data_IF_532490096518
#
_entry.id   IF_532490096518
#
_cell.length_a   1.000
_cell.length_b   1.000
_cell.length_c   1.000
_cell.angle_alpha   90.00
_cell.angle_beta   90.00
_cell.angle_gamma   90.00
#
_symmetry.space_group_name_H-M   'P 1'
#
loop_
_entity.id
_entity.type
_entity.pdbx_description
1 polymer ?
#
# COMPACT_ATOMS: atom_id res chain seq x y z
N UNK A 1 -20.83 -49.96 -6.67
CA UNK A 1 -21.73 -48.98 -7.48
C UNK A 1 -22.66 -47.69 -6.22
N UNK A 2 -22.94 -48.73 -5.17
CA UNK A 2 -23.44 -47.83 -3.99
C UNK A 2 -22.24 -46.37 -3.47
N UNK A 3 -21.53 -46.65 -3.34
CA UNK A 3 -20.41 -45.60 -2.48
C UNK A 3 -20.15 -44.40 -3.74
N UNK A 4 -20.48 -44.90 -5.07
CA UNK A 4 -19.77 -43.90 -6.25
C UNK A 4 -21.21 -43.00 -6.18
N UNK A 5 -22.58 -43.44 -6.03
CA UNK A 5 -23.78 -42.68 -6.05
C UNK A 5 -24.01 -42.31 -4.77
N UNK A 6 -23.70 -42.32 -3.63
CA UNK A 6 -23.38 -41.54 -2.35
C UNK A 6 -22.71 -40.30 -2.28
N UNK A 7 -21.68 -40.47 -3.31
CA UNK A 7 -20.66 -39.61 -3.64
C UNK A 7 -20.76 -38.43 -4.33
N UNK A 8 -21.60 -38.81 -5.14
CA UNK A 8 -22.29 -38.20 -6.15
C UNK A 8 -23.63 -37.41 -6.04
N UNK A 9 -24.01 -37.95 -4.96
CA UNK A 9 -25.38 -37.76 -4.11
C UNK A 9 -25.12 -36.16 -3.11
N UNK A 10 -23.91 -36.42 -2.30
CA UNK A 10 -23.01 -35.36 -1.57
C UNK A 10 -22.62 -34.82 -2.57
N UNK A 11 -21.80 -34.51 -3.44
CA UNK A 11 -21.77 -33.76 -4.34
C UNK A 11 -22.74 -32.64 -4.72
N UNK A 12 -23.48 -33.62 -5.28
CA UNK A 12 -24.73 -32.58 -5.54
C UNK A 12 -25.56 -31.42 -5.11
N UNK A 13 -25.43 -32.16 -3.64
CA UNK A 13 -26.26 -31.62 -2.47
C UNK A 13 -25.52 -30.26 -2.32
N UNK A 14 -24.08 -29.98 -1.99
CA UNK A 14 -23.07 -29.48 -1.81
C UNK A 14 -23.07 -28.22 -2.96
N UNK A 15 -23.25 -29.01 -4.15
CA UNK A 15 -23.19 -27.93 -5.41
C UNK A 15 -24.14 -27.10 -4.95
N UNK A 16 -25.72 -27.38 -5.07
CA UNK A 16 -26.82 -26.96 -4.69
C UNK A 16 -27.02 -25.93 -3.43
N UNK A 17 -26.24 -25.90 -2.30
CA UNK A 17 -26.04 -25.30 -0.81
C UNK A 17 -25.35 -24.42 -1.38
N UNK A 18 -24.17 -24.59 -2.13
CA UNK A 18 -23.18 -23.38 -2.84
C UNK A 18 -23.52 -22.64 -3.43
N UNK A 19 -24.67 -22.73 -4.44
CA UNK A 19 -25.42 -22.43 -5.41
C UNK A 19 -26.53 -21.64 -4.74
N UNK A 20 -27.02 -21.58 -3.76
CA UNK A 20 -27.97 -20.98 -3.12
C UNK A 20 -27.60 -19.92 -2.01
N UNK A 21 -26.62 -20.25 -1.75
CA UNK A 21 -25.47 -19.61 -0.80
C UNK A 21 -25.47 -18.57 -1.91
N UNK A 22 -24.70 -18.67 -2.84
CA UNK A 22 -24.17 -17.23 -3.95
C UNK A 22 -25.74 -16.38 -4.06
N UNK A 23 -26.49 -17.17 -4.25
CA UNK A 23 -27.73 -16.77 -5.06
C UNK A 23 -28.38 -15.62 -3.62
N UNK A 24 -27.92 -15.93 -2.62
CA UNK A 24 -28.61 -15.17 -1.06
C UNK A 24 -27.75 -13.83 -0.81
N UNK A 25 -26.99 -14.44 -1.05
CA UNK A 25 -25.43 -13.29 -0.74
C UNK A 25 -24.94 -12.30 -1.85
N UNK A 26 -25.82 -12.73 -2.95
CA UNK A 26 -25.81 -11.30 -3.98
C UNK A 26 -26.13 -10.39 -3.91
N UNK A 27 -25.38 -9.18 -3.87
CA UNK A 27 -26.02 -7.72 -3.65
C UNK A 27 -27.06 -7.73 -4.26
N UNK A 28 -27.87 -6.96 -4.16
CA UNK A 28 -29.31 -6.65 -4.60
C UNK A 28 -29.69 -5.60 -6.09
N UNK A 29 -30.35 -6.26 -6.61
CA UNK A 29 -30.41 -5.07 -7.81
C UNK A 29 -30.31 -3.98 -7.61
N UNK A 30 -29.08 -2.93 -8.46
CA UNK A 30 -29.57 -1.98 -8.67
C UNK A 30 -30.55 -1.12 -9.04
N UNK A 31 -30.95 0.21 -8.05
CA UNK A 31 -31.56 1.04 -8.40
C UNK A 31 -31.36 1.56 -9.90
N UNK A 32 -32.55 1.79 -10.49
CA UNK A 32 -32.32 2.78 -11.77
C UNK A 32 -31.87 4.09 -10.91
N UNK A 33 -30.58 4.49 -11.70
CA UNK A 33 -30.41 5.67 -11.11
C UNK A 33 -30.39 6.59 -12.47
N UNK A 34 -31.47 7.06 -11.99
CA UNK A 34 -32.02 7.95 -13.32
C UNK A 34 -30.79 9.31 -13.86
N UNK A 35 -30.40 9.14 -14.90
CA UNK A 35 -29.54 10.40 -15.64
C UNK A 35 -29.74 11.94 -15.07
N UNK A 36 -29.11 12.72 -13.86
CA UNK A 36 -29.06 13.35 -12.98
C UNK A 36 -28.57 14.70 -14.94
N UNK A 37 -29.04 15.69 -14.89
CA UNK A 37 -28.38 16.56 -15.83
C UNK A 37 -27.04 16.76 -15.05
N UNK A 38 -25.85 17.19 -15.36
CA UNK A 38 -24.72 17.28 -14.63
C UNK A 38 -24.86 18.42 -14.19
N UNK A 39 -24.82 18.34 -12.89
CA UNK A 39 -24.74 19.79 -11.90
C UNK A 39 -23.50 20.31 -12.27
N UNK A 40 -23.57 21.34 -12.45
CA UNK A 40 -22.83 22.64 -13.08
C UNK A 40 -21.43 22.50 -11.74
N UNK A 41 -20.52 21.86 -11.88
CA UNK A 41 -19.66 21.73 -10.23
C UNK A 41 -19.16 23.08 -10.52
N UNK A 42 -19.13 24.21 -9.38
CA UNK A 42 -18.28 25.29 -9.58
C UNK A 42 -17.18 24.64 -9.39
N UNK A 43 -15.92 25.41 -9.19
CA UNK A 43 -14.54 25.61 -9.78
C UNK A 43 -13.79 24.99 -8.20
N UNK A 44 -14.49 25.13 -7.26
CA UNK A 44 -14.29 24.64 -5.71
C UNK A 44 -14.65 23.05 -5.56
N UNK A 45 -15.67 22.61 -5.77
CA UNK A 45 -16.19 21.29 -5.90
C UNK A 45 -15.07 20.45 -6.65
N UNK A 46 -14.44 21.09 -7.90
CA UNK A 46 -13.84 20.27 -8.72
C UNK A 46 -12.07 20.30 -8.92
N UNK A 47 -11.61 21.42 -7.88
CA UNK A 47 -10.76 21.13 -6.88
C UNK A 47 -10.73 20.84 -5.92
N UNK A 48 -11.40 20.96 -5.16
CA UNK A 48 -11.75 19.54 -3.71
C UNK A 48 -11.28 18.60 -4.71
N UNK A 49 -12.18 17.50 -5.86
CA UNK A 49 -12.38 16.51 -6.07
C UNK A 49 -10.40 16.31 -6.80
N UNK A 50 -9.82 16.96 -7.39
CA UNK A 50 -8.67 17.09 -7.91
C UNK A 50 -8.13 16.60 -5.98
N UNK A 51 -7.75 17.30 -5.37
CA UNK A 51 -7.05 17.09 -3.90
C UNK A 51 -7.58 15.60 -3.56
N UNK A 52 -8.80 15.53 -3.60
CA UNK A 52 -9.65 14.10 -3.08
C UNK A 52 -8.64 12.86 -3.89
N UNK A 53 -8.89 13.09 -5.38
CA UNK A 53 -8.63 11.88 -6.09
C UNK A 53 -6.96 11.83 -6.38
N UNK A 54 -5.91 13.04 -5.78
CA UNK A 54 -4.57 12.62 -5.93
C UNK A 54 -4.36 11.92 -4.09
N UNK A 55 -4.88 12.43 -3.29
CA UNK A 55 -5.25 11.94 -2.08
C UNK A 55 -5.73 10.20 -1.65
N UNK A 56 -6.33 9.82 -2.70
CA UNK A 56 -6.91 8.81 -3.30
C UNK A 56 -5.89 7.43 -3.69
N UNK A 57 -5.16 8.06 -4.14
CA UNK A 57 -3.82 7.50 -5.06
C UNK A 57 -4.20 7.20 -6.54
N UNK A 58 -5.60 7.66 -6.69
CA UNK A 58 -5.91 7.14 -8.12
C UNK A 58 -5.70 7.16 -9.32
N UNK A 59 -4.39 8.67 -9.16
CA UNK A 59 -3.35 8.69 -10.35
C UNK A 59 -2.50 7.17 -10.68
N UNK A 60 -1.74 7.42 -9.74
CA UNK A 60 -0.81 6.10 -9.28
C UNK A 60 -1.42 4.96 -10.06
N UNK A 61 -2.69 4.52 -9.51
CA UNK A 61 -3.20 3.48 -10.39
C UNK A 61 -3.86 3.56 -11.98
N UNK A 62 -4.60 4.45 -12.13
CA UNK A 62 -5.02 4.52 -13.05
C UNK A 62 -4.34 5.38 -14.32
N UNK A 63 -2.70 5.67 -14.20
CA UNK A 63 -2.13 6.37 -15.04
C UNK A 63 -1.12 5.55 -15.42
N UNK A 64 -0.31 5.24 -16.44
CA UNK A 64 0.86 4.58 -16.55
C UNK A 64 1.86 5.67 -17.01
N UNK A 65 3.17 5.17 -16.62
CA UNK A 65 4.04 6.03 -17.38
C UNK A 65 4.14 6.83 -18.94
N UNK A 66 4.27 8.27 -18.70
CA UNK A 66 3.97 8.73 -20.55
C UNK A 66 2.74 8.47 -20.81
N UNK A 67 1.91 8.08 -20.62
CA UNK A 67 0.32 8.19 -20.47
C UNK A 67 -0.78 8.93 -20.75
N UNK A 68 -1.90 8.91 -20.58
CA UNK A 68 -2.47 10.02 -20.50
C UNK A 68 -2.95 9.94 -19.21
N UNK A 69 -3.21 10.49 -18.31
CA UNK A 69 -3.85 10.70 -17.26
C UNK A 69 -5.09 9.82 -17.27
N UNK A 70 -5.08 8.90 -15.73
CA UNK A 70 -6.41 8.56 -15.56
C UNK A 70 -7.45 7.57 -16.98
N UNK A 71 -6.22 7.54 -17.79
CA UNK A 71 -6.87 6.44 -18.51
C UNK A 71 -6.19 5.11 -18.68
N UNK A 72 -6.02 4.76 -17.75
CA UNK A 72 -5.55 3.45 -17.50
C UNK A 72 -4.33 2.57 -17.87
N UNK A 73 -4.87 1.36 -18.19
CA UNK A 73 -3.75 0.46 -18.80
C UNK A 73 -2.50 0.25 -17.70
N UNK A 74 -2.65 0.26 -16.86
CA UNK A 74 -1.40 -0.55 -15.93
C UNK A 74 -1.88 -1.93 -15.38
N UNK A 75 -0.89 -2.88 -16.03
CA UNK A 75 -0.70 -3.95 -14.53
C UNK A 75 -0.24 -3.78 -13.83
N UNK A 76 -1.20 -5.08 -12.80
CA UNK A 76 -0.94 -4.82 -11.54
C UNK A 76 -0.74 -6.03 -11.17
N UNK A 77 0.95 -7.02 -10.68
CA UNK A 77 1.11 -8.04 -10.44
C UNK A 77 0.05 -8.10 -9.21
N UNK A 78 -0.16 -9.59 -9.40
CA UNK A 78 -0.75 -10.20 -8.02
C UNK A 78 -0.51 -11.79 -7.61
N UNK A 79 -0.62 -12.46 -6.91
CA UNK A 79 -0.17 -13.85 -6.59
C UNK A 79 -1.12 -14.68 -7.70
N UNK A 80 -2.10 -14.06 -7.88
CA UNK A 80 -3.05 -14.56 -9.03
C UNK A 80 -3.14 -14.23 -10.06
N UNK A 81 -2.24 -13.28 -10.63
CA UNK A 81 -2.50 -13.08 -12.09
C UNK A 81 -2.12 -11.54 -12.39
N UNK A 82 -2.06 -10.85 -13.14
CA UNK A 82 -2.27 -9.84 -13.39
C UNK A 82 -3.60 -9.08 -13.74
N UNK A 83 -3.98 -8.05 -12.62
CA UNK A 83 -5.26 -7.29 -12.97
C UNK A 83 -4.99 -5.96 -14.05
N UNK A 84 -5.55 -5.79 -14.39
CA UNK A 84 -5.29 -4.04 -15.68
C UNK A 84 -6.39 -3.71 -15.24
N UNK A 85 -5.84 -2.08 -15.05
CA UNK A 85 -6.91 -0.91 -14.25
C UNK A 85 -7.31 -0.41 -15.51
N UNK A 86 -8.88 -0.03 -15.12
CA UNK A 86 -9.30 0.67 -15.98
C UNK A 86 -9.06 1.98 -16.31
N UNK A 87 -10.00 2.34 -17.46
CA UNK A 87 -9.74 3.90 -17.98
C UNK A 87 -10.97 5.03 -17.21
N UNK A 88 -10.32 5.80 -16.17
CA UNK A 88 -11.62 6.51 -15.74
C UNK A 88 -11.51 7.74 -15.98
N UNK A 89 -11.66 8.27 -16.94
CA UNK A 89 -11.81 9.45 -17.95
C UNK A 89 -13.35 9.49 -18.20
N UNK A 90 -13.64 10.83 -18.79
CA UNK A 90 -15.01 10.98 -19.30
C UNK A 90 -15.76 10.83 -20.95
N UNK A 91 -14.96 9.90 -21.04
CA UNK A 91 -14.93 8.64 -22.01
C UNK A 91 -16.47 8.10 -22.17
N UNK A 92 -17.50 8.19 -23.08
CA UNK A 92 -18.36 7.41 -22.97
C UNK A 92 -18.56 5.86 -22.95
N UNK A 93 -17.56 5.78 -24.34
CA UNK A 93 -17.44 4.33 -24.60
C UNK A 93 -16.61 3.43 -23.82
N UNK A 94 -15.40 3.86 -23.34
CA UNK A 94 -14.17 3.38 -22.64
C UNK A 94 -14.23 3.65 -21.18
N UNK A 95 -14.32 4.66 -20.26
CA UNK A 95 -14.65 5.35 -19.70
C UNK A 95 -15.58 5.65 -18.65
N UNK A 96 -15.54 6.63 -17.81
CA UNK A 96 -16.83 6.49 -17.12
C UNK A 96 -18.02 7.72 -17.04
N UNK A 97 -17.70 8.32 -18.76
CA UNK A 97 -18.76 9.29 -19.47
C UNK A 97 -20.46 8.80 -19.24
N UNK A 98 -20.53 7.53 -19.69
CA UNK A 98 -21.89 7.57 -19.55
C UNK A 98 -22.44 7.00 -17.47
N UNK A 99 -21.39 7.15 -16.77
CA UNK A 99 -22.17 7.15 -14.95
C UNK A 99 -22.12 8.34 -14.58
N UNK A 100 -23.11 7.88 -13.70
CA UNK A 100 -23.96 9.24 -12.95
C UNK A 100 -22.90 8.83 -11.74
N UNK A 101 -23.22 10.30 -10.67
CA UNK A 101 -22.51 10.37 -9.24
C UNK A 101 -22.77 9.05 -8.42
N UNK A 102 -24.18 8.90 -8.37
CA UNK A 102 -24.59 7.56 -7.44
C UNK A 102 -24.42 6.71 -8.39
N UNK A 103 -23.56 6.43 -9.25
CA UNK A 103 -23.09 4.94 -9.96
C UNK A 103 -22.13 5.24 -9.59
N UNK A 104 -21.07 6.24 -9.66
CA UNK A 104 -19.75 6.31 -9.50
C UNK A 104 -19.78 6.02 -7.32
N UNK A 105 -20.75 6.92 -6.88
CA UNK A 105 -20.09 6.53 -5.19
C UNK A 105 -20.69 5.11 -4.55
N UNK A 106 -22.07 4.38 -5.68
CA UNK A 106 -22.24 3.12 -5.41
C UNK A 106 -20.58 2.28 -5.49
N UNK A 107 -20.00 2.55 -6.62
CA UNK A 107 -19.42 1.25 -7.60
C UNK A 107 -17.83 1.92 -5.91
N UNK A 108 -17.23 3.09 -5.18
CA UNK A 108 -17.02 3.02 -4.54
C UNK A 108 -17.34 2.91 -3.68
N UNK A 109 -18.35 2.67 -2.71
CA UNK A 109 -19.02 2.11 -1.53
C UNK A 109 -19.14 0.78 -1.21
N UNK A 110 -19.55 0.07 -2.94
CA UNK A 110 -19.76 -1.48 -2.99
C UNK A 110 -19.09 -2.17 -3.64
N UNK A 111 -17.96 -1.54 -4.23
CA UNK A 111 -17.24 -2.47 -5.33
C UNK A 111 -18.03 -3.20 -6.46
N UNK A 112 -19.11 -2.80 -7.10
CA UNK A 112 -19.94 -2.97 -8.05
C UNK A 112 -20.18 -1.78 -8.97
N UNK A 113 -19.56 -2.67 -10.04
CA UNK A 113 -19.33 -1.50 -11.41
C UNK A 113 -20.99 -1.36 -12.17
N UNK A 114 -20.86 -0.34 -12.50
CA UNK A 114 -22.01 -0.13 -13.17
C UNK A 114 -23.55 -1.15 -13.51
N UNK A 115 -22.86 -2.03 -14.40
CA UNK A 115 -23.20 -3.34 -15.33
C UNK A 115 -23.63 -4.36 -13.86
N UNK A 116 -23.35 -4.05 -12.93
CA UNK A 116 -23.48 -4.98 -11.95
C UNK A 116 -22.39 -5.96 -11.48
N UNK A 117 -21.59 -5.80 -12.69
CA UNK A 117 -20.14 -6.80 -11.97
C UNK A 117 -19.15 -7.02 -10.60
N UNK A 118 -18.86 -7.29 -9.97
CA UNK A 118 -18.35 -7.12 -8.56
C UNK A 118 -16.61 -7.03 -9.22
N UNK A 119 -16.16 -6.21 -8.96
CA UNK A 119 -14.30 -5.33 -8.53
C UNK A 119 -13.80 -6.39 -7.58
N UNK A 120 -12.44 -6.51 -8.42
CA UNK A 120 -11.64 -6.80 -7.37
C UNK A 120 -11.25 -6.34 -6.46
N UNK A 121 -11.01 -6.87 -5.28
CA UNK A 121 -10.27 -5.45 -3.70
C UNK A 121 -9.11 -5.86 -4.46
N UNK A 122 -8.30 -5.29 -5.49
CA UNK A 122 -7.35 -4.45 -5.60
C UNK A 122 -8.19 -3.17 -6.04
N UNK A 123 -9.02 -2.84 -6.07
CA UNK A 123 -9.79 -1.53 -6.24
C UNK A 123 -10.06 -1.46 -4.42
N UNK A 124 -9.67 -0.33 -3.72
CA UNK A 124 -9.91 -0.44 -2.45
C UNK A 124 -11.38 0.21 -2.22
N UNK A 125 -12.44 -0.56 -2.18
CA UNK A 125 -13.74 -0.17 -1.87
C UNK A 125 -13.97 -0.61 -0.58
N UNK A 126 -13.39 -1.37 0.11
CA UNK A 126 -13.46 -1.67 1.49
C UNK A 126 -13.00 -0.14 2.36
N UNK A 127 -11.70 0.20 1.74
CA UNK A 127 -11.75 1.95 2.19
C UNK A 127 -11.90 2.57 1.59
N UNK A 128 -12.80 2.84 0.78
CA UNK A 128 -13.52 4.10 -0.27
C UNK A 128 -14.74 3.82 0.73
N UNK A 129 -15.57 2.46 0.74
CA UNK A 129 -16.84 3.49 1.15
C UNK A 129 -16.91 4.09 3.04
N UNK A 130 -15.63 4.43 2.98
CA UNK A 130 -14.97 5.07 4.42
C UNK A 130 -15.58 6.71 3.89
N UNK A 131 -15.77 7.24 2.46
CA UNK A 131 -15.32 8.26 2.01
C UNK A 131 -16.89 9.08 1.58
N UNK A 132 -17.30 10.13 2.57
CA UNK A 132 -18.70 10.32 2.36
C UNK A 132 -19.19 10.79 1.28
N UNK A 133 -20.11 10.72 0.66
CA UNK A 133 -20.93 11.45 -0.24
C UNK A 133 -20.44 12.61 -1.03
N UNK A 134 -20.67 13.63 -0.17
CA UNK A 134 -19.90 14.82 -0.96
C UNK A 134 -18.13 14.75 -1.62
N UNK A 135 -17.64 13.86 -0.71
CA UNK A 135 -16.49 14.13 -0.97
C UNK A 135 -15.81 12.85 -2.32
N UNK A 136 -16.90 12.33 -2.58
CA UNK A 136 -16.97 11.41 -3.41
C UNK A 136 -17.76 11.77 -4.73
N UNK A 137 -18.85 12.85 -4.66
CA UNK A 137 -19.35 13.56 -5.38
C UNK A 137 -18.35 14.83 -6.19
N UNK A 138 -17.60 15.00 -5.01
CA UNK A 138 -16.34 16.02 -5.80
C UNK A 138 -15.20 15.14 -6.41
N UNK A 139 -14.78 14.02 -6.43
CA UNK A 139 -14.10 13.57 -7.11
C UNK A 139 -14.51 12.91 -8.66
N UNK A 140 -15.84 12.66 -8.79
CA UNK A 140 -16.48 12.18 -9.23
C UNK A 140 -16.43 13.71 -10.66
N UNK A 141 -17.04 14.75 -9.93
CA UNK A 141 -17.19 16.04 -10.74
C UNK A 141 -15.47 16.53 -11.55
N UNK A 142 -14.24 16.05 -10.59
CA UNK A 142 -13.17 16.04 -11.24
C UNK A 142 -12.96 15.22 -12.22
N UNK A 143 -13.15 13.94 -12.16
CA UNK A 143 -12.97 13.52 -13.56
C UNK A 143 -13.83 13.50 -14.50
N UNK A 144 -15.30 13.85 -13.87
CA UNK A 144 -15.78 14.28 -15.21
C UNK A 144 -15.60 15.83 -16.26
N UNK A 145 -14.89 16.96 -15.33
CA UNK A 145 -14.33 17.52 -16.22
C UNK A 145 -12.98 17.61 -16.72
N UNK A 146 -11.78 16.80 -16.81
CA UNK A 146 -10.58 16.41 -17.37
C UNK A 146 -10.90 16.24 -18.84
N UNK A 147 -10.15 16.07 -19.78
CA UNK A 147 -10.40 14.93 -21.09
C UNK A 147 -11.00 13.94 -21.95
N UNK A 148 -11.53 13.44 -22.16
CA UNK A 148 -12.13 12.11 -22.63
C UNK A 148 -10.76 11.32 -22.80
N UNK A 149 -10.28 10.52 -22.88
CA UNK A 149 -9.35 9.31 -24.16
C UNK A 149 -10.06 8.28 -24.13
N UNK A 150 -10.29 8.05 -25.36
CA UNK A 150 -10.73 6.30 -25.51
C UNK A 150 -9.41 5.37 -25.43
N UNK A 151 -9.27 4.41 -24.53
CA UNK A 151 -8.69 3.26 -24.33
C UNK A 151 -9.61 2.27 -23.44
N UNK A 152 -9.46 1.52 -24.41
CA UNK A 152 -10.43 0.21 -24.12
C UNK A 152 -9.37 -0.61 -23.06
N UNK A 153 -9.72 -0.67 -22.30
CA UNK A 153 -9.18 -1.77 -21.13
C UNK A 153 -9.22 -3.25 -21.49
N UNK A 154 -8.05 -3.46 -20.90
CA UNK A 154 -7.60 -5.31 -21.13
C UNK A 154 -8.33 -5.92 -19.94
N UNK A 155 -8.32 -7.08 -20.65
CA UNK A 155 -8.71 -8.69 -19.87
C UNK A 155 -7.86 -8.91 -18.81
N UNK A 156 -8.55 -9.36 -17.45
CA UNK A 156 -7.25 -9.58 -16.79
C UNK A 156 -6.83 -10.82 -17.11
N UNK A 157 -5.55 -11.28 -16.45
CA UNK A 157 -4.84 -12.52 -16.72
C UNK A 157 -5.06 -13.60 -14.92
N UNK A 158 -6.08 -13.49 -14.82
CA UNK A 158 -5.76 -14.18 -13.68
C UNK A 158 -5.92 -15.81 -13.90
N UNK A 159 -5.47 -16.55 -13.01
CA UNK A 159 -5.83 -17.97 -12.78
C UNK A 159 -7.01 -18.42 -12.37
N UNK A 160 -7.13 -19.89 -12.59
CA UNK A 160 -8.30 -20.67 -12.10
C UNK A 160 -8.06 -20.82 -10.52
N UNK A 161 -8.89 -20.71 -9.33
CA UNK A 161 -10.06 -20.21 -9.86
C UNK A 161 -10.24 -18.53 -9.59
N UNK A 162 -9.59 -17.93 -9.58
CA UNK A 162 -9.66 -16.49 -9.42
C UNK A 162 -10.09 -15.57 -10.68
N UNK A 163 -10.08 -15.90 -12.07
CA UNK A 163 -10.55 -15.41 -12.52
C UNK A 163 -12.16 -15.61 -13.00
N UNK A 164 -12.79 -16.28 -12.28
CA UNK A 164 -14.11 -16.58 -11.76
C UNK A 164 -14.92 -15.66 -10.63
N UNK A 165 -15.47 -14.28 -11.38
CA UNK A 165 -16.00 -13.38 -10.51
C UNK A 165 -17.21 -13.39 -8.89
N UNK A 166 -17.66 -14.69 -9.49
CA UNK A 166 -18.80 -15.29 -8.54
C UNK A 166 -18.03 -15.37 -7.40
N UNK A 167 -17.05 -16.15 -7.41
CA UNK A 167 -16.45 -16.31 -6.02
C UNK A 167 -16.14 -14.94 -4.85
N UNK A 168 -16.01 -13.55 -5.68
CA UNK A 168 -16.20 -12.37 -4.84
C UNK A 168 -17.22 -12.32 -4.02
N UNK A 169 -18.03 -13.16 -4.27
CA UNK A 169 -19.93 -12.66 -3.19
C UNK A 169 -19.19 -13.50 -1.82
N UNK A 170 -18.63 -15.09 -1.83
CA UNK A 170 -17.66 -15.56 -0.85
C UNK A 170 -16.83 -14.67 -0.13
N UNK A 171 -16.06 -13.82 -0.95
CA UNK A 171 -14.92 -13.12 -0.27
C UNK A 171 -15.20 -11.85 0.16
N UNK A 172 -16.35 -11.08 -0.04
CA UNK A 172 -17.01 -9.91 0.11
C UNK A 172 -17.42 -10.23 1.83
N UNK A 173 -18.04 -11.34 1.84
CA UNK A 173 -19.33 -11.65 3.32
C UNK A 173 -18.01 -12.20 3.79
N UNK A 174 -16.79 -12.36 4.25
CA UNK A 174 -16.03 -12.77 4.87
C UNK A 174 -14.63 -11.48 5.23
N UNK A 175 -14.42 -10.31 4.54
CA UNK A 175 -13.72 -9.30 3.89
C UNK A 175 -14.39 -7.91 3.79
N UNK A 176 -15.24 -7.80 3.64
CA UNK A 176 -15.76 -6.37 3.28
C UNK A 176 -17.02 -6.01 4.64
N UNK A 177 -16.71 -4.76 5.07
CA UNK A 177 -18.29 -3.92 5.94
C UNK A 177 -18.25 -2.63 4.79
N UNK A 178 -19.34 -2.68 4.61
CA UNK A 178 -20.00 -1.38 4.07
C UNK A 178 -20.14 -0.19 5.15
N UNK A 179 -19.75 0.86 4.83
CA UNK A 179 -19.79 1.98 5.98
C UNK A 179 -19.03 3.20 5.79
N UNK A 180 -19.76 4.37 5.30
CA UNK A 180 -19.44 6.05 5.87
C UNK A 180 -18.57 6.20 7.21
N UNK A 181 -17.40 6.93 6.66
CA UNK A 181 -16.89 7.08 8.24
C UNK A 181 -17.16 7.83 9.33
N UNK A 182 -17.70 7.18 10.57
CA UNK A 182 -18.23 8.00 11.79
C UNK A 182 -17.35 8.73 12.44
N UNK A 183 -17.39 10.04 12.67
CA UNK A 183 -16.19 10.28 13.96
C UNK A 183 -16.50 9.56 15.31
N UNK A 184 -15.12 9.05 16.14
CA UNK A 184 -14.81 8.60 16.83
C UNK A 184 -15.26 9.79 18.21
N UNK A 185 -16.36 9.22 18.95
CA UNK A 185 -16.53 10.18 20.14
C UNK A 185 -15.60 10.41 21.17
N UNK A 186 -14.60 11.47 21.41
CA UNK A 186 -14.18 11.78 22.73
C UNK A 186 -12.65 11.90 21.80
N UNK A 187 -12.52 11.64 20.51
CA UNK A 187 -11.22 11.98 19.73
C UNK A 187 -11.25 13.64 19.34
N UNK A 188 -10.57 14.29 19.05
CA UNK A 188 -10.41 15.88 18.59
C UNK A 188 -10.99 15.39 17.24
N UNK A 189 -10.86 16.86 16.36
CA UNK A 189 -11.17 16.85 14.74
C UNK A 189 -10.20 16.77 14.42
N UNK A 190 -8.84 16.82 14.87
CA UNK A 190 -7.46 16.68 13.95
C UNK A 190 -7.84 15.21 13.87
N UNK A 191 -7.58 14.27 15.30
CA UNK A 191 -7.66 12.85 15.01
C UNK A 191 -8.81 12.28 14.02
N UNK A 192 -9.99 12.61 14.16
CA UNK A 192 -10.99 12.39 13.48
C UNK A 192 -10.65 12.46 11.64
N UNK A 193 -10.10 13.66 11.41
CA UNK A 193 -9.16 13.95 9.84
C UNK A 193 -8.59 13.31 9.38
N UNK A 194 -7.73 12.61 10.68
CA UNK A 194 -6.56 11.24 10.10
C UNK A 194 -7.05 10.32 10.12
N UNK A 195 -7.94 9.95 10.88
CA UNK A 195 -8.55 8.24 10.76
C UNK A 195 -9.14 8.50 9.25
N UNK A 196 -10.00 9.54 9.01
CA UNK A 196 -11.07 9.40 8.07
C UNK A 196 -10.16 9.55 6.96
N UNK A 197 -8.87 10.06 6.52
CA UNK A 197 -8.10 9.91 5.30
C UNK A 197 -6.97 8.85 5.53
N UNK A 198 -6.73 8.51 6.38
CA UNK A 198 -5.71 6.63 6.79
C UNK A 198 -6.46 5.79 6.43
N UNK A 199 -7.69 5.84 7.00
CA UNK A 199 -8.88 4.17 6.98
C UNK A 199 -9.55 4.54 5.30
N UNK A 200 -9.33 5.68 5.20
CA UNK A 200 -10.61 6.00 3.52
C UNK A 200 -9.61 6.09 2.46
N UNK A 201 -9.17 7.52 1.86
CA UNK A 201 -8.85 7.44 0.84
C UNK A 201 -7.11 7.25 0.59
N UNK A 202 -6.48 7.22 1.55
CA UNK A 202 -4.58 6.72 1.73
C UNK A 202 -4.89 5.20 2.19
N UNK A 203 -6.43 4.56 2.81
CA UNK A 203 -6.39 2.77 2.43
C UNK A 203 -4.93 2.02 3.40
N UNK A 204 -4.22 2.94 4.15
CA UNK A 204 -2.91 2.42 4.48
C UNK A 204 -3.11 1.12 5.00
N UNK A 205 -4.06 0.49 5.50
CA UNK A 205 -4.47 -0.83 6.24
C UNK A 205 -3.54 -1.89 4.79
N UNK A 206 -4.45 -1.43 3.78
CA UNK A 206 -3.86 -2.28 2.60
C UNK A 206 -2.99 -2.94 2.62
N UNK A 207 -1.33 -1.89 2.65
CA UNK A 207 -0.07 -2.40 2.77
C UNK A 207 0.33 -2.85 4.01
N UNK A 208 0.11 -1.97 5.10
CA UNK A 208 0.25 -2.27 6.59
C UNK A 208 -0.68 -3.34 7.47
N UNK A 209 -1.51 -3.73 6.38
CA UNK A 209 -2.21 -5.42 7.17
C UNK A 209 -1.50 -6.34 6.09
N UNK A 210 -1.14 -7.47 6.85
CA UNK A 210 -1.19 -9.22 6.25
C UNK A 210 -1.88 -9.79 5.76
N UNK A 211 -1.90 -9.60 4.62
CA UNK A 211 -2.75 -10.67 3.40
C UNK A 211 -2.74 -11.94 3.47
N UNK A 212 -3.69 -12.51 3.89
CA UNK A 212 -4.04 -14.34 3.88
C UNK A 212 -3.76 -14.56 2.26
N UNK A 213 -4.02 -16.05 2.29
CA UNK A 213 -4.02 -17.02 0.91
C UNK A 213 -5.07 -16.42 0.14
N UNK A 214 -6.19 -16.05 0.40
CA UNK A 214 -7.23 -15.98 -0.31
C UNK A 214 -7.72 -13.94 -0.66
N UNK A 215 -6.48 -13.32 -0.49
CA UNK A 215 -5.81 -11.96 -0.88
C UNK A 215 -6.96 -10.96 0.09
N UNK A 216 -7.28 -11.68 1.40
CA UNK A 216 -8.40 -10.94 1.99
C UNK A 216 -7.30 -10.09 3.89
N UNK A 217 -7.83 -9.14 4.23
CA UNK A 217 -6.81 -9.09 5.67
C UNK A 217 -7.87 -9.16 6.86
N UNK A 218 -7.16 -9.29 7.80
CA UNK A 218 -7.87 -9.19 9.36
C UNK A 218 -8.21 -8.07 9.86
N UNK A 219 -9.36 -7.47 10.12
CA UNK A 219 -9.39 -6.29 11.18
C UNK A 219 -8.85 -6.17 12.42
N UNK A 220 -8.71 -7.40 12.94
CA UNK A 220 -8.24 -7.82 14.04
C UNK A 220 -6.65 -7.44 14.36
N UNK A 221 -6.48 -7.73 13.53
CA UNK A 221 -4.86 -7.63 12.43
C UNK A 221 -4.47 -6.01 12.05
N UNK A 222 -5.26 -5.49 11.64
CA UNK A 222 -5.50 -4.05 11.09
C UNK A 222 -3.98 -3.37 12.18
N UNK A 223 -3.06 -2.86 10.95
CA UNK A 223 -1.63 -2.18 10.75
C UNK A 223 -0.60 -2.76 11.79
N UNK A 224 -0.86 -3.84 11.32
CA UNK A 224 0.51 -5.19 11.98
C UNK A 224 1.31 -5.19 11.54
N UNK A 225 1.27 -4.77 10.07
CA UNK A 225 2.37 -4.86 8.58
C UNK A 225 2.45 -6.32 8.08
N UNK A 226 3.27 -6.65 7.18
CA UNK A 226 3.06 -7.99 6.16
C UNK A 226 4.26 -7.56 5.05
N UNK A 227 4.48 -8.64 4.51
CA UNK A 227 5.25 -8.88 3.29
C UNK A 227 3.59 -8.10 2.03
N UNK A 228 4.31 -7.39 1.65
CA UNK A 228 3.30 -6.74 0.36
C UNK A 228 3.48 -7.70 -1.12
N UNK A 229 2.56 -8.56 -1.07
CA UNK A 229 2.29 -9.17 -2.64
C UNK A 229 2.91 -9.13 -3.52
N UNK A 230 3.50 -9.90 -4.29
CA UNK A 230 4.45 -9.44 -5.43
C UNK A 230 5.01 -8.38 -6.01
N UNK A 231 5.09 -7.58 -4.55
CA UNK A 231 6.54 -6.18 -4.67
C UNK A 231 7.55 -6.76 -4.12
N UNK A 232 7.16 -7.47 -3.14
CA UNK A 232 8.50 -8.16 -2.50
C UNK A 232 9.21 -7.25 -1.80
N UNK A 233 8.38 -5.84 -0.90
CA UNK A 233 8.66 -5.37 -0.18
C UNK A 233 7.93 -5.36 1.32
N UNK A 234 8.68 -4.89 2.10
CA UNK A 234 8.04 -5.50 3.80
C UNK A 234 7.30 -3.87 4.20
N UNK A 235 5.85 -4.12 3.96
CA UNK A 235 5.11 -3.06 4.82
C UNK A 235 5.41 -3.35 6.33
N UNK A 236 6.23 -2.25 7.36
CA UNK A 236 6.28 -2.51 8.34
C UNK A 236 5.09 -2.03 9.25
N UNK A 237 5.14 -3.13 10.83
CA UNK A 237 3.84 -2.66 11.54
C UNK A 237 3.61 -1.51 12.16
N UNK A 238 2.55 -0.87 12.34
CA UNK A 238 2.22 0.57 12.49
C UNK A 238 2.08 0.50 13.98
N UNK A 239 1.87 -0.35 14.59
CA UNK A 239 1.32 -1.05 15.98
C UNK A 239 2.35 -0.99 16.92
N UNK A 240 3.77 -1.71 16.45
CA UNK A 240 4.86 -2.20 16.89
C UNK A 240 6.03 -1.18 16.92
N UNK A 241 6.34 -0.29 17.92
CA UNK A 241 7.41 -0.11 18.35
C UNK A 241 8.66 -0.46 17.75
N UNK A 242 8.68 -1.56 17.76
CA UNK A 242 9.84 -2.77 17.15
C UNK A 242 9.99 -2.50 15.67
N UNK A 243 8.90 -2.24 15.02
CA UNK A 243 9.10 -1.63 13.59
C UNK A 243 8.73 -0.55 13.02
N UNK A 244 7.77 0.23 12.74
CA UNK A 244 7.57 1.91 12.05
C UNK A 244 6.21 2.24 12.95
N UNK A 245 6.05 1.49 14.55
CA UNK A 245 5.54 1.81 15.51
C UNK A 245 5.80 3.53 15.88
N UNK A 246 4.97 4.36 15.83
CA UNK A 246 5.61 5.62 15.82
C UNK A 246 5.42 6.75 17.64
N UNK A 247 5.08 6.10 18.38
CA UNK A 247 4.98 5.97 19.57
C UNK A 247 5.96 6.83 20.36
N UNK A 248 7.78 7.22 19.86
CA UNK A 248 8.72 8.15 20.14
C UNK A 248 8.86 8.97 19.19
N UNK A 249 8.19 9.04 18.12
CA UNK A 249 8.38 9.70 16.84
C UNK A 249 7.60 11.44 16.78
N UNK A 250 8.36 12.37 16.54
CA UNK A 250 7.63 13.50 16.89
C UNK A 250 6.29 13.68 15.44
N UNK A 251 5.40 14.16 15.62
CA UNK A 251 4.17 14.98 14.72
C UNK A 251 4.82 15.07 13.60
N UNK A 252 5.74 16.02 13.55
CA UNK A 252 6.50 16.34 12.68
C UNK A 252 7.29 15.73 11.76
N UNK A 253 7.99 14.51 12.12
CA UNK A 253 9.02 13.57 12.05
C UNK A 253 7.64 12.97 10.59
N UNK A 254 7.10 12.51 11.63
CA UNK A 254 5.82 11.41 10.51
C UNK A 254 4.69 12.40 9.44
N UNK A 255 4.68 13.42 9.64
CA UNK A 255 4.06 14.39 8.78
C UNK A 255 5.08 14.71 7.60
N UNK A 256 6.29 14.97 7.82
CA UNK A 256 7.03 15.29 6.77
C UNK A 256 7.50 13.77 6.26
N UNK A 257 7.75 12.65 6.67
CA UNK A 257 7.71 11.63 6.06
C UNK A 257 6.68 11.43 5.10
N UNK A 258 5.43 11.14 5.64
CA UNK A 258 4.36 11.38 4.86
C UNK A 258 4.13 12.24 2.81
N UNK A 259 4.85 13.47 3.49
CA UNK A 259 4.58 14.09 3.08
C UNK A 259 5.56 14.85 1.87
N UNK A 260 6.70 14.63 2.53
CA UNK A 260 8.37 15.13 1.94
C UNK A 260 9.01 14.33 1.50
N UNK A 261 8.73 12.56 2.23
CA UNK A 261 9.11 11.36 1.69
C UNK A 261 10.77 11.45 2.40
N UNK A 262 10.56 12.48 3.18
CA UNK A 262 11.74 12.75 4.56
C UNK A 262 11.55 13.09 5.88
N UNK A 263 12.35 12.81 6.87
CA UNK A 263 12.30 13.35 7.78
C UNK A 263 13.96 12.83 8.41
N UNK A 264 14.14 13.17 9.93
CA UNK A 264 15.19 13.30 10.45
C UNK A 264 15.19 12.00 11.07
N UNK A 265 13.92 11.13 10.68
CA UNK A 265 13.98 9.73 11.42
C UNK A 265 14.38 8.53 10.42
N UNK A 266 14.04 8.81 9.56
CA UNK A 266 13.92 7.85 8.03
C UNK A 266 13.42 8.26 6.68
N UNK A 267 13.37 7.88 5.20
CA UNK A 267 12.95 8.05 4.41
C UNK A 267 12.06 7.08 3.94
N UNK A 268 11.38 7.54 2.82
CA UNK A 268 10.53 6.33 2.35
C UNK A 268 11.42 5.52 0.95
N UNK A 269 10.77 4.49 1.04
CA UNK A 269 11.32 3.81 -0.33
C UNK A 269 10.37 2.96 -1.16
N UNK A 270 10.46 2.26 -2.10
CA UNK A 270 9.97 1.08 -2.91
C UNK A 270 8.57 2.16 -3.29
N UNK A 271 7.44 0.97 -2.65
CA UNK A 271 6.14 1.52 -2.82
C UNK A 271 5.62 2.36 -2.36
N UNK A 272 6.30 2.69 -0.98
CA UNK A 272 5.86 4.07 -0.07
C UNK A 272 6.75 5.15 -0.73
N UNK A 273 7.51 5.18 -1.66
CA UNK A 273 7.93 6.04 -2.55
C UNK A 273 6.92 6.53 -3.44
N UNK A 274 6.60 5.83 -3.89
CA UNK A 274 5.14 5.73 -5.19
C UNK A 274 3.92 6.37 -4.56
N UNK A 275 4.03 6.27 -3.38
CA UNK A 275 2.84 6.54 -2.87
C UNK A 275 2.78 8.24 -2.15
N UNK A 276 4.12 8.45 -1.87
CA UNK A 276 4.52 9.65 -1.67
C UNK A 276 4.13 10.63 -2.46
N UNK A 277 4.72 10.17 -4.05
CA UNK A 277 5.04 10.94 -4.93
C UNK A 277 4.14 11.36 -6.02
N UNK A 278 2.86 10.13 -5.68
CA UNK A 278 1.51 10.13 -6.65
C UNK A 278 0.31 10.67 -5.76
N UNK A 279 0.65 10.42 -4.44
CA UNK A 279 -0.32 11.26 -3.30
C UNK A 279 -0.08 11.81 -2.24
N UNK A 280 0.85 11.69 -1.02
CA UNK A 280 0.69 12.53 0.13
C UNK A 280 1.60 13.80 -0.41
N UNK A 281 2.46 13.87 -1.32
CA UNK A 281 3.09 15.27 -1.24
C UNK A 281 1.81 16.34 -1.66
N UNK A 282 0.44 16.11 -1.92
CA UNK A 282 -0.17 17.03 -2.19
C UNK A 282 -1.47 17.61 -1.32
N UNK A 283 -1.04 16.25 0.33
CA UNK A 283 -2.26 17.02 1.20
C UNK A 283 -1.54 18.42 1.26
N UNK A 284 -2.49 18.92 2.13
CA UNK A 284 -2.23 20.00 3.05
C UNK A 284 -1.47 19.56 3.90
N UNK A 285 -0.45 21.09 4.92
CA UNK A 285 0.17 20.26 5.97
C UNK A 285 -1.12 19.95 6.92
N UNK A 286 -2.00 20.77 7.28
CA UNK A 286 -2.75 20.36 8.25
C UNK A 286 -3.75 19.12 8.22
N UNK A 287 -3.51 18.08 6.89
CA UNK A 287 -4.29 16.95 6.56
C UNK A 287 -2.83 15.95 7.07
N UNK A 288 -1.64 16.28 6.12
CA UNK A 288 -0.89 15.52 6.28
C UNK A 288 -0.25 15.07 8.04
N UNK A 289 -0.63 16.41 8.93
CA UNK A 289 -0.44 16.73 10.76
C UNK A 289 -1.76 15.53 10.98
N UNK A 290 -2.77 15.81 10.44
CA UNK A 290 -4.12 14.78 11.19
C UNK A 290 -3.75 13.49 10.67
N UNK A 291 -3.09 13.17 9.81
CA UNK A 291 -2.84 11.97 9.66
C UNK A 291 -2.26 11.17 10.59
N UNK A 292 -0.83 12.56 10.99
CA UNK A 292 0.51 11.92 11.80
C UNK A 292 -0.06 11.71 13.38
N UNK A 293 -1.07 12.77 13.47
CA UNK A 293 -1.49 12.60 14.80
C UNK A 293 -2.59 10.94 15.07
N UNK A 294 -3.37 10.69 14.18
CA UNK A 294 -3.64 9.94 14.01
C UNK A 294 -3.07 8.19 14.10
N UNK A 295 -1.89 8.39 13.24
CA UNK A 295 -0.97 7.15 12.80
C UNK A 295 -0.28 6.98 14.16
N UNK A 296 0.34 8.34 15.30
CA UNK A 296 0.98 8.51 16.23
C UNK A 296 -0.13 7.57 17.28
N UNK A 297 -1.22 7.57 17.18
CA UNK A 297 -2.40 6.96 18.73
C UNK A 297 -2.88 5.76 18.04
N UNK A 298 -2.18 5.23 17.12
CA UNK A 298 -2.75 3.66 17.30
C UNK A 298 -2.28 2.83 18.01
N UNK A 299 -2.90 2.30 18.82
CA UNK A 299 -2.67 1.16 19.86
C UNK A 299 -1.85 0.10 19.79
N UNK A 300 -0.55 0.42 20.42
CA UNK A 300 0.91 -0.26 20.58
C UNK A 300 0.05 -1.91 20.85
N UNK A 301 0.46 -2.99 19.96
CA UNK A 301 -0.05 -4.39 20.27
C UNK A 301 1.40 -5.28 20.46
N UNK A 302 2.00 -4.34 20.12
CA UNK A 302 3.56 -5.51 20.88
C UNK A 302 4.88 -4.42 21.27
N UNK A 303 4.36 -5.48 22.81
CA UNK A 303 4.75 -4.44 23.85
C UNK A 303 5.76 -5.34 24.44
N UNK A 304 6.38 -6.19 23.94
CA UNK A 304 7.54 -7.14 24.15
C UNK A 304 8.85 -6.26 24.28
N UNK A 305 10.07 -6.26 24.95
CA UNK A 305 11.01 -5.94 24.98
C UNK A 305 11.94 -6.00 23.85
N UNK A 306 12.63 -5.04 23.16
CA UNK A 306 13.28 -5.07 22.12
C UNK A 306 14.11 -6.55 22.19
N UNK A 307 14.32 -7.23 21.16
CA UNK A 307 15.51 -8.66 21.44
C UNK A 307 16.59 -8.25 21.67
N UNK A 308 17.68 -9.05 22.49
CA UNK A 308 18.70 -8.99 23.21
C UNK A 308 19.57 -8.27 21.78
N UNK A 309 20.71 -7.89 21.26
CA UNK A 309 21.31 -7.67 20.41
C UNK A 309 21.81 -9.17 20.21
N UNK A 310 21.82 -9.28 18.58
CA UNK A 310 21.90 -10.47 18.04
C UNK A 310 23.40 -10.83 17.53
N UNK A 311 24.18 -9.51 17.33
CA UNK A 311 25.00 -9.85 17.11
C UNK A 311 26.75 -11.05 17.90
N UNK A 312 25.90 -11.35 19.01
CA UNK A 312 26.77 -12.66 19.80
C UNK A 312 26.54 -13.80 18.51
N UNK A 313 25.60 -14.03 17.96
CA UNK A 313 24.92 -15.03 16.79
C UNK A 313 25.86 -15.21 15.59
N UNK A 314 26.38 -14.19 15.21
CA UNK A 314 27.38 -13.15 13.96
C UNK A 314 28.44 -14.32 14.52
N UNK A 315 29.59 -14.95 13.40
CA UNK A 315 30.71 -15.47 13.39
C UNK A 315 31.91 -14.19 13.21
N UNK A 316 32.77 -13.81 13.69
CA UNK A 316 33.76 -13.30 13.76
C UNK A 316 33.89 -12.35 11.82
N UNK A 317 34.05 -13.93 11.25
CA UNK A 317 34.57 -13.90 10.12
C UNK A 317 33.49 -12.85 8.73
N UNK A 318 31.98 -13.14 9.21
CA UNK A 318 30.70 -12.49 8.70
C UNK A 318 31.09 -11.00 8.96
N UNK A 319 31.52 -10.91 10.44
CA UNK A 319 30.96 -9.56 11.21
C UNK A 319 32.45 -8.38 10.47
N UNK A 320 33.45 -9.03 10.29
CA UNK A 320 34.61 -8.77 9.84
C UNK A 320 34.65 -8.30 8.13
N UNK A 321 34.16 -9.21 7.47
CA UNK A 321 33.68 -9.13 6.47
C UNK A 321 32.41 -7.84 6.02
N UNK A 322 31.35 -7.99 6.65
CA UNK A 322 30.58 -6.98 6.15
C UNK A 322 31.07 -5.51 6.74
N UNK A 323 32.17 -5.63 7.82
CA UNK A 323 32.42 -4.24 8.37
C UNK A 323 33.42 -3.40 6.95
N UNK A 324 34.16 -4.34 6.54
CA UNK A 324 35.02 -4.19 5.40
C UNK A 324 34.35 -3.73 4.08
N UNK A 325 32.69 -4.33 3.60
CA UNK A 325 32.43 -3.71 2.80
C UNK A 325 31.49 -2.23 2.70
N UNK A 326 31.36 -2.05 4.43
CA UNK A 326 30.88 -0.91 5.12
C UNK A 326 31.42 0.19 4.97
N UNK A 327 33.05 -0.04 5.25
CA UNK A 327 33.72 1.01 5.14
C UNK A 327 33.85 1.41 3.99
N UNK A 328 34.40 0.65 2.86
CA UNK A 328 34.77 0.57 1.57
C UNK A 328 33.43 1.74 0.31
N UNK A 329 32.20 1.21 1.07
CA UNK A 329 31.18 1.29 0.01
C UNK A 329 30.06 2.53 0.42
N UNK A 330 29.77 2.02 1.86
CA UNK A 330 28.50 2.83 2.70
C UNK A 330 28.92 3.94 3.98
N UNK A 331 30.10 3.86 4.43
CA UNK A 331 30.54 4.89 5.16
C UNK A 331 31.14 6.29 4.63
N UNK A 332 30.80 6.30 3.22
CA UNK A 332 31.22 8.09 2.64
C UNK A 332 29.61 9.08 2.69
N UNK A 333 28.57 7.95 2.85
CA UNK A 333 27.50 8.71 3.27
C UNK A 333 26.85 8.29 4.65
N UNK A 334 26.92 7.32 5.02
CA UNK A 334 26.45 7.40 5.80
C UNK A 334 26.99 7.42 8.06
N UNK A 335 28.46 7.42 7.29
CA UNK A 335 29.22 7.84 8.27
C UNK A 335 30.07 6.71 8.85
N UNK A 336 31.48 6.49 9.79
CA UNK A 336 31.93 5.34 10.08
C UNK A 336 31.39 4.96 11.48
N UNK A 337 29.90 5.46 11.76
CA UNK A 337 29.33 5.38 13.13
C UNK A 337 27.86 4.81 12.64
N UNK A 338 27.67 4.56 11.31
CA UNK A 338 26.33 4.70 10.73
C UNK A 338 25.11 5.69 11.27
N UNK A 339 25.21 7.08 11.87
CA UNK A 339 24.74 8.29 12.32
C UNK A 339 24.16 9.18 10.84
N UNK A 340 24.88 8.55 9.96
CA UNK A 340 23.94 9.82 8.59
C UNK A 340 24.29 10.88 8.78
N UNK A 341 23.78 11.84 7.69
CA UNK A 341 23.51 13.17 7.96
C UNK A 341 22.28 13.32 7.17
N UNK A 342 21.41 13.49 7.98
CA UNK A 342 19.89 13.46 8.16
C UNK A 342 19.55 14.81 7.68
N UNK A 343 18.52 15.63 6.66
CA UNK A 343 17.14 14.42 6.20
C UNK A 343 18.24 13.85 4.34
N UNK A 344 19.37 14.36 4.28
CA UNK A 344 20.03 13.45 2.94
C UNK A 344 20.61 11.94 2.96
N UNK A 345 21.42 11.82 4.11
CA UNK A 345 21.60 9.95 4.06
C UNK A 345 21.03 9.53 6.12
N UNK A 346 20.22 9.17 5.54
CA UNK A 346 19.50 8.88 7.31
C UNK A 346 20.60 7.75 7.96
N UNK A 347 20.21 8.33 9.26
CA UNK A 347 20.77 7.15 10.08
C UNK A 347 20.23 5.79 10.05
N UNK A 348 21.71 4.93 9.80
CA UNK A 348 21.53 3.71 10.19
C UNK A 348 21.71 2.59 11.69
N UNK A 349 22.63 3.38 12.44
CA UNK A 349 22.37 3.29 13.89
C UNK A 349 21.23 3.49 14.72
N UNK A 350 20.25 3.02 15.45
CA UNK A 350 18.87 3.50 16.23
C UNK A 350 17.93 3.61 15.43
N UNK A 351 17.65 3.16 13.84
CA UNK A 351 17.02 3.00 12.84
C UNK A 351 15.70 1.55 13.12
N UNK A 352 14.49 2.34 13.30
CA UNK A 352 13.87 1.40 13.39
C UNK A 352 13.43 0.45 12.01
N UNK A 353 13.99 1.06 10.49
CA UNK A 353 14.01 0.21 9.96
C UNK A 353 14.85 -0.79 9.02
N UNK A 354 16.16 -0.76 10.12
CA UNK A 354 16.77 -1.43 10.01
C UNK A 354 16.76 -2.38 11.14
N UNK A 355 16.31 -2.25 12.07
CA UNK A 355 16.48 -3.12 13.42
C UNK A 355 15.23 -3.94 13.35
N UNK A 356 13.80 -3.93 12.92
CA UNK A 356 13.21 -4.24 12.57
C UNK A 356 13.40 -6.11 12.30
N UNK A 357 12.07 -6.88 12.46
CA UNK A 357 12.46 -8.60 12.32
C UNK A 357 12.42 -8.93 10.89
N UNK A 358 12.19 -7.98 9.57
CA UNK A 358 12.39 -8.42 8.26
C UNK A 358 13.22 -7.51 7.85
N UNK A 359 14.63 -8.11 7.12
CA UNK A 359 15.57 -7.74 6.95
C UNK A 359 15.16 -7.36 5.26
N UNK A 360 14.12 -7.80 4.42
CA UNK A 360 13.93 -7.58 3.52
C UNK A 360 14.23 -6.26 2.83
N UNK A 361 13.50 -5.26 3.63
CA UNK A 361 13.50 -3.53 2.87
C UNK A 361 14.77 -3.57 2.69
N UNK A 362 15.82 -3.87 3.93
CA UNK A 362 17.98 -3.51 4.50
C UNK A 362 18.37 -4.00 2.95
N UNK A 363 18.10 -5.47 2.69
CA UNK A 363 18.81 -6.19 1.73
C UNK A 363 18.06 -5.22 0.45
N UNK A 364 17.12 -5.15 -0.03
CA UNK A 364 16.59 -4.58 -1.04
C UNK A 364 17.50 -2.91 -0.93
N UNK A 365 17.30 -2.44 0.01
CA UNK A 365 18.25 -0.78 0.02
C UNK A 365 19.57 -1.35 -0.67
N UNK A 366 20.11 -2.26 -0.28
CA UNK A 366 21.60 -2.51 -0.33
C UNK A 366 21.71 -2.84 -1.80
N UNK A 367 20.23 -4.05 -2.55
CA UNK A 367 20.88 -4.22 -3.58
C UNK A 367 20.29 -3.46 -4.58
N UNK A 368 19.16 -2.80 -4.55
CA UNK A 368 18.74 -1.69 -5.79
C UNK A 368 19.38 -0.17 -5.64
N UNK A 369 19.91 -0.23 -4.42
CA UNK A 369 19.91 1.40 -4.27
C UNK A 369 18.73 2.30 -4.56
N UNK A 370 18.83 3.41 -4.58
CA UNK A 370 17.49 4.48 -5.60
C UNK A 370 17.37 5.87 -4.76
N UNK A 371 16.11 6.21 -4.95
CA UNK A 371 16.36 7.71 -4.66
C UNK A 371 14.74 7.74 -3.40
N UNK A 372 14.87 8.57 -2.41
CA UNK A 372 13.71 8.91 -1.75
C UNK A 372 12.82 9.90 -2.95
N UNK A 373 11.20 9.88 -3.03
CA UNK A 373 10.36 10.64 -3.96
C UNK A 373 10.80 11.98 -4.02
N UNK A 374 10.68 12.61 -5.27
CA UNK A 374 10.90 14.16 -6.03
C UNK A 374 9.91 14.93 -5.42
N UNK A 375 9.61 15.53 -4.42
CA UNK A 375 8.46 16.04 -4.15
C UNK A 375 8.42 17.50 -3.75
N UNK A 376 7.58 18.17 -3.65
CA UNK A 376 7.49 19.79 -3.84
C UNK A 376 8.18 20.40 -2.77
N UNK A 377 8.43 19.23 -1.67
CA UNK A 377 8.93 20.21 -0.53
C UNK A 377 10.48 19.23 -0.42
N UNK A 378 10.62 18.38 -1.54
CA UNK A 378 11.61 17.80 -1.80
C UNK A 378 12.47 17.58 -2.95
N UNK A 379 12.82 18.69 -3.91
CA UNK A 379 12.89 18.42 -5.45
C UNK A 379 13.58 17.39 -5.62
N UNK A 380 14.83 17.64 -4.74
CA UNK A 380 16.27 17.22 -5.43
C UNK A 380 17.20 16.05 -4.37
N UNK A 381 16.28 14.86 -4.11
CA UNK A 381 16.37 13.70 -2.91
C UNK A 381 17.88 12.79 -3.23
N UNK A 382 18.70 12.98 -2.27
CA UNK A 382 20.04 12.45 -2.34
C UNK A 382 19.43 11.06 -2.59
N UNK A 383 20.35 10.25 -3.18
CA UNK A 383 20.14 8.76 -4.01
C UNK A 383 21.28 7.70 -3.24
N UNK A 384 20.98 6.69 -3.21
CA UNK A 384 21.67 5.43 -2.81
C UNK A 384 22.50 4.75 -3.95
N UNK A 385 23.88 4.50 -4.08
CA UNK A 385 24.01 3.61 -5.49
C UNK A 385 23.04 2.03 -5.31
N UNK A 386 22.54 1.32 -6.31
CA UNK A 386 22.47 0.27 -6.63
C UNK A 386 24.07 -1.03 -6.20
N UNK A 387 24.15 -1.39 -5.54
CA UNK A 387 25.72 -2.82 -5.38
C UNK A 387 24.73 -3.76 -5.49
N UNK A 388 23.72 -4.28 -6.32
CA UNK A 388 23.80 -5.66 -7.21
C UNK A 388 24.72 -6.08 -7.85
N UNK A 389 25.52 -5.01 -8.63
CA UNK A 389 26.27 -5.43 -10.28
C UNK A 389 27.66 -5.55 -9.10
N UNK A 390 27.83 -4.96 -7.72
CA UNK A 390 29.30 -4.50 -7.07
C UNK A 390 29.26 -6.05 -5.98
N UNK A 391 28.11 -6.40 -4.99
CA UNK A 391 28.35 -7.07 -4.20
C UNK A 391 27.96 -8.40 -4.76
N UNK A 392 28.57 -9.59 -4.66
CA UNK A 392 28.24 -10.61 -4.49
C UNK A 392 27.11 -10.79 -2.85
N UNK A 393 26.19 -12.20 -3.08
CA UNK A 393 25.01 -12.81 -1.88
C UNK A 393 25.46 -12.58 -0.40
N UNK A 394 26.80 -13.28 -0.17
CA UNK A 394 27.46 -13.29 0.98
C UNK A 394 28.08 -11.98 1.39
N UNK A 395 28.60 -10.91 0.25
CA UNK A 395 28.71 -9.84 0.75
C UNK A 395 27.29 -9.16 1.58
N UNK A 396 26.66 -8.71 0.45
CA UNK A 396 25.40 -8.01 0.47
C UNK A 396 24.72 -8.99 2.21
N UNK A 397 24.73 -10.03 2.39
CA UNK A 397 24.18 -10.69 3.78
C UNK A 397 25.46 -10.33 4.71
N UNK A 398 26.74 -9.97 4.99
CA UNK A 398 27.52 -9.48 5.61
C UNK A 398 27.70 -8.41 5.91
N UNK A 399 27.33 -7.65 5.00
CA UNK A 399 27.03 -6.01 4.82
C UNK A 399 25.85 -5.55 5.83
N UNK A 400 24.90 -6.30 5.45
CA UNK A 400 23.50 -5.58 5.83
C UNK A 400 23.25 -6.14 7.54
N UNK A 401 23.99 -7.45 7.43
CA UNK A 401 23.74 -8.33 8.98
C UNK A 401 24.65 -7.20 9.79
N UNK A 402 26.20 -6.64 9.55
CA UNK A 402 26.90 -5.49 10.27
C UNK A 402 25.69 -4.31 10.39
N UNK A 403 25.55 -3.96 9.69
CA UNK A 403 24.79 -2.70 9.97
C UNK A 403 23.67 -2.86 10.93
N UNK A 404 22.56 -4.30 10.48
CA UNK A 404 21.34 -4.26 11.71
C UNK A 404 22.33 -5.14 13.18
N UNK A 405 23.51 -5.20 13.11
CA UNK A 405 23.44 -5.40 14.68
C UNK A 405 24.63 -4.19 15.07
N UNK A 406 25.20 -3.50 14.39
CA UNK A 406 26.43 -2.38 14.63
C UNK A 406 25.85 -1.33 15.80
N UNK A 407 26.59 -0.46 16.36
CA UNK A 407 25.93 0.43 17.37
C UNK A 407 24.83 0.43 17.71
N UNK A 408 25.27 -0.59 18.31
CA UNK A 408 23.62 -0.91 19.46
C UNK A 408 22.66 -1.20 18.97
N UNK A 409 22.68 -1.37 17.67
CA UNK A 409 21.72 -2.29 16.93
C UNK A 409 21.00 -3.47 17.03
N UNK A 410 20.34 -4.51 17.42
CA UNK A 410 19.68 -5.55 17.50
C UNK A 410 18.75 -6.73 16.24
N UNK A 411 18.61 -5.78 15.35
CA UNK A 411 18.21 -6.55 14.10
C UNK A 411 19.06 -7.84 13.94
N UNK A 412 18.37 -9.22 13.00
CA UNK A 412 18.52 -10.53 13.22
C UNK A 412 19.68 -10.42 12.13
N UNK A 413 20.73 -11.34 12.14
CA UNK A 413 21.49 -11.54 11.19
C UNK A 413 20.65 -11.81 9.90
N UNK A 414 21.67 -11.87 8.50
CA UNK A 414 21.32 -12.26 7.00
C UNK A 414 21.76 -13.24 6.41
N UNK A 415 21.08 -14.41 6.08
CA UNK A 415 22.05 -15.53 5.58
C UNK A 415 21.89 -14.78 4.12
N UNK A 416 22.93 -15.56 3.13
CA UNK A 416 22.90 -15.36 2.04
C UNK A 416 22.20 -15.72 0.85
N UNK A 417 21.24 -17.13 1.17
CA UNK A 417 20.11 -17.42 0.65
C UNK A 417 18.97 -16.10 0.28
N UNK A 418 18.74 -15.44 1.58
CA UNK A 418 18.04 -14.00 1.40
C UNK A 418 18.24 -13.15 0.36
N UNK A 419 19.52 -13.08 0.23
CA UNK A 419 19.71 -11.93 -1.01
C UNK A 419 19.75 -12.44 -1.96
N UNK A 420 20.36 -13.89 -2.46
CA UNK A 420 20.17 -14.57 -3.64
C UNK A 420 18.49 -14.56 -3.89
N UNK A 421 17.88 -14.84 -3.47
CA UNK A 421 16.06 -14.79 -3.44
C UNK A 421 15.28 -13.11 -3.69
N UNK A 422 16.17 -12.34 -2.90
CA UNK A 422 15.70 -10.60 -3.50
C UNK A 422 16.38 -10.30 -4.88
N UNK A 423 17.48 -10.68 -4.74
CA UNK A 423 18.58 -10.75 -6.11
C UNK A 423 17.62 -10.88 -7.82
N UNK A 424 16.98 -11.86 -7.58
CA UNK A 424 16.75 -12.98 -8.65
C UNK A 424 15.49 -11.99 -9.02
N UNK A 425 15.03 -11.33 -7.95
CA UNK A 425 13.65 -10.28 -8.25
C UNK A 425 14.02 -8.93 -8.94
N UNK A 426 15.51 -8.49 -8.71
CA UNK A 426 15.68 -7.46 -10.16
C UNK A 426 15.48 -7.43 -11.73
N UNK A 427 14.93 -6.49 -12.32
CA UNK A 427 14.68 -6.49 -13.22
C UNK A 427 15.77 -7.10 -14.41
N UNK A 428 15.92 -7.77 -15.26
CA UNK A 428 17.32 -7.83 -16.07
C UNK A 428 17.66 -6.44 -16.36
#
# INVERSE_FOLDING_TARGET
MRKRTSIVLVLAILAALVAAALYFLRPGALPDSARHAPVSATTQIINRGEYLARAGDCVACHTVPNGAMFAGGRAMATPFGNLYVPNITPDDDTGIGSWTADDFYRMMHTGISKNGTLLYPAMPFASYSQVTRSDTDAIYAYLMSIAPVKQKNREHELRFPFNNRELLIGWRTLYFKEGEFQPTPGQSAEWNRGAYLVKGLGHCAMCHTAVNALGGSSESKAFEGGMIPNQNWYAPSLTSNREAGLGDWKIEDIADLLQVGVSHRGTVYGPMAEVVYNSLQYLSDDDAKAMAVYLKALPQKDTAPPPSSQARMVSPEVMESGRKVYVAQCAVCHGAEGRGQAPSYPPLAGNQSITMESPVNSIRMVLNGGYPPGTRKNPRPHGMPPFSHLLNDNEVAAVVTYIRVAWGNNGTPVAAAQANDLRKLLPE
#
